data_IF_566523705187
#
_entry.id   IF_566523705187
#
_cell.length_a   1.000
_cell.length_b   1.000
_cell.length_c   1.000
_cell.angle_alpha   90.00
_cell.angle_beta   90.00
_cell.angle_gamma   90.00
#
_symmetry.space_group_name_H-M   'P 1'
#
loop_
_entity.id
_entity.type
_entity.pdbx_description
1 polymer ?
#
# COMPACT_ATOMS: atom_id res chain seq x y z
N UNK A 1 9.36 5.85 9.86
CA UNK A 1 8.11 4.47 9.40
C UNK A 1 6.73 5.30 9.38
N UNK A 2 5.92 4.13 8.39
CA UNK A 2 4.42 4.50 8.13
C UNK A 2 4.00 3.21 8.43
N UNK A 3 2.48 3.04 8.94
CA UNK A 3 2.18 2.34 9.38
C UNK A 3 0.72 2.22 9.52
N UNK A 4 0.13 1.22 8.30
CA UNK A 4 -1.29 1.23 8.20
C UNK A 4 -1.72 0.46 9.28
N UNK A 5 -3.11 0.72 9.40
CA UNK A 5 -3.57 0.14 10.57
C UNK A 5 -5.10 -0.30 9.68
N UNK A 6 -5.62 -1.06 10.54
CA UNK A 6 -7.67 -1.88 9.78
C UNK A 6 -8.34 -1.30 11.20
N UNK A 7 -8.79 -1.16 11.17
CA UNK A 7 -10.01 -0.76 12.48
C UNK A 7 -11.14 -0.51 11.56
N UNK A 8 -12.18 -1.26 12.47
CA UNK A 8 -13.55 -1.51 12.11
C UNK A 8 -14.33 -0.35 12.14
N UNK A 9 -15.16 0.31 11.41
CA UNK A 9 -15.44 1.66 10.89
C UNK A 9 -16.17 2.43 12.12
N UNK A 10 -17.05 1.52 12.75
CA UNK A 10 -17.40 2.05 13.93
C UNK A 10 -16.32 2.31 15.63
N UNK A 11 -15.09 1.80 15.13
CA UNK A 11 -13.80 2.53 15.91
C UNK A 11 -13.05 3.24 15.43
N UNK A 12 -13.03 3.81 14.14
CA UNK A 12 -11.87 4.50 13.59
C UNK A 12 -12.45 5.68 13.67
N UNK A 13 -13.27 6.07 14.25
CA UNK A 13 -13.50 7.82 15.17
C UNK A 13 -13.15 7.85 16.27
N UNK A 14 -12.53 6.60 17.12
CA UNK A 14 -12.34 6.65 18.54
C UNK A 14 -10.56 6.20 18.26
N UNK A 15 -10.21 5.23 17.31
CA UNK A 15 -8.67 5.05 16.84
C UNK A 15 -8.26 6.55 16.60
N UNK A 16 -8.73 7.02 15.90
CA UNK A 16 -8.28 8.50 15.41
C UNK A 16 -7.96 9.34 16.55
N UNK A 17 -8.96 9.41 17.82
CA UNK A 17 -8.40 10.24 18.80
C UNK A 17 -7.47 9.71 19.11
N UNK A 18 -7.34 8.72 19.71
CA UNK A 18 -6.37 7.99 19.95
C UNK A 18 -4.50 8.04 19.58
N UNK A 19 -4.74 8.01 18.26
CA UNK A 19 -3.54 8.68 17.36
C UNK A 19 -2.97 9.73 17.20
N UNK A 20 -4.39 10.73 17.45
CA UNK A 20 -3.98 12.14 17.57
C UNK A 20 -3.15 12.58 18.61
N UNK A 21 -4.07 11.92 19.89
CA UNK A 21 -3.34 12.06 20.95
C UNK A 21 -1.66 11.55 21.31
N UNK A 22 -1.38 10.97 20.81
CA UNK A 22 0.23 10.45 20.37
C UNK A 22 0.72 11.43 19.78
N UNK A 23 1.34 11.99 20.91
CA UNK A 23 2.70 13.49 20.70
C UNK A 23 3.97 12.99 19.72
N UNK A 24 4.22 11.45 19.63
CA UNK A 24 5.26 10.96 18.63
C UNK A 24 4.33 10.72 16.95
N UNK A 25 2.83 10.65 17.29
CA UNK A 25 2.28 10.75 15.68
C UNK A 25 2.11 12.40 14.79
N UNK A 26 2.94 12.18 13.81
CA UNK A 26 2.74 13.46 13.49
C UNK A 26 1.66 13.67 12.36
N UNK A 27 1.16 12.63 11.71
CA UNK A 27 0.06 12.85 10.71
C UNK A 27 -0.99 11.58 10.94
N UNK A 28 -1.75 11.57 11.85
CA UNK A 28 -2.95 10.17 11.54
C UNK A 28 -4.07 11.12 10.55
N UNK A 29 -3.86 10.27 9.53
CA UNK A 29 -5.04 10.81 8.49
C UNK A 29 -6.11 9.47 7.78
N UNK A 30 -7.52 9.57 7.82
CA UNK A 30 -7.96 7.80 7.17
C UNK A 30 -7.92 8.20 5.55
N UNK A 31 -7.65 6.93 5.56
CA UNK A 31 -7.39 6.46 4.02
C UNK A 31 -8.68 5.90 3.69
N UNK A 32 -9.46 5.70 2.33
CA UNK A 32 -10.34 4.60 2.35
C UNK A 32 -9.49 3.22 1.82
N UNK A 33 -10.74 2.49 2.17
CA UNK A 33 -10.26 0.84 1.25
C UNK A 33 -9.54 0.89 0.02
N UNK A 34 -10.31 1.42 -0.74
CA UNK A 34 -9.41 1.54 -2.54
C UNK A 34 -8.44 2.31 -2.46
N UNK A 35 -7.96 2.80 -1.92
CA UNK A 35 -6.53 4.38 -1.83
C UNK A 35 -5.54 3.35 -0.72
N UNK A 36 -5.90 2.59 -0.09
CA UNK A 36 -5.36 1.77 0.67
C UNK A 36 -4.71 0.69 -0.01
N UNK A 37 -5.52 -0.46 -0.27
CA UNK A 37 -5.40 -1.58 -1.69
C UNK A 37 -4.68 -0.79 -2.63
N UNK A 38 -5.08 0.32 -3.34
CA UNK A 38 -3.78 0.80 -4.70
C UNK A 38 -2.37 1.27 -4.40
N UNK A 39 -2.72 1.19 -2.82
CA UNK A 39 -0.98 1.84 -2.13
C UNK A 39 -0.15 0.73 -2.52
N UNK A 40 -0.74 -0.15 -1.72
CA UNK A 40 -0.24 -1.87 -1.49
C UNK A 40 -0.11 -2.55 -3.42
N UNK A 41 -0.64 -2.35 -3.99
CA UNK A 41 -1.05 -2.72 -5.02
C UNK A 41 0.59 -1.95 -5.97
N UNK A 42 0.35 -0.80 -5.85
CA UNK A 42 1.66 0.38 -6.50
C UNK A 42 3.11 0.10 -5.97
N UNK A 43 2.91 -0.21 -4.23
CA UNK A 43 4.31 -0.93 -4.22
C UNK A 43 4.88 -2.13 -4.11
N UNK A 44 4.26 -3.04 -4.41
CA UNK A 44 4.20 -3.95 -4.98
C UNK A 44 5.03 -4.63 -6.50
N UNK A 45 3.92 -3.58 -7.17
CA UNK A 45 4.69 -3.13 -8.83
C UNK A 45 5.63 -2.58 -8.51
N UNK A 46 5.80 -1.42 -7.79
CA UNK A 46 7.44 -0.94 -7.98
C UNK A 46 8.89 -1.69 -7.60
N UNK A 47 8.23 -2.73 -6.10
CA UNK A 47 9.39 -3.73 -5.89
C UNK A 47 9.55 -5.22 -7.05
N UNK A 48 8.55 -5.17 -8.07
CA UNK A 48 8.44 -5.98 -8.50
C UNK A 48 9.69 -5.05 -10.08
N UNK A 49 9.02 -4.05 -10.28
CA UNK A 49 10.10 -3.32 -10.90
C UNK A 49 11.78 -3.27 -11.04
N UNK A 50 11.72 -3.38 -9.49
CA UNK A 50 13.03 -2.95 -8.88
C UNK A 50 13.69 -4.65 -9.26
N UNK A 51 13.29 -5.51 -8.65
CA UNK A 51 13.86 -6.95 -9.30
C UNK A 51 14.19 -6.72 -10.27
N UNK A 52 13.71 -6.74 -10.94
CA UNK A 52 13.17 -7.11 -12.82
C UNK A 52 14.60 -6.03 -12.88
N UNK A 53 15.05 -5.12 -12.67
CA UNK A 53 16.14 -4.28 -12.70
C UNK A 53 17.25 -4.57 -12.15
N UNK A 54 17.18 -5.55 -11.18
CA UNK A 54 18.43 -5.74 -10.28
C UNK A 54 18.75 -7.65 -11.18
N UNK A 55 17.77 -8.03 -12.42
CA UNK A 55 17.99 -9.57 -12.67
C UNK A 55 17.85 -10.71 -11.76
N UNK A 56 17.08 -10.44 -11.44
CA UNK A 56 16.58 -11.12 -10.19
C UNK A 56 15.96 -12.02 -10.11
N UNK A 57 14.38 -11.17 -11.21
CA UNK A 57 13.03 -11.83 -11.91
C UNK A 57 13.17 -11.12 -13.26
N UNK A 58 12.21 -12.21 -13.79
CA UNK A 58 12.09 -12.16 -15.33
C UNK A 58 10.45 -11.36 -15.28
N UNK A 59 10.48 -10.31 -16.20
CA UNK A 59 9.01 -9.78 -16.11
C UNK A 59 8.37 -10.36 -17.36
N UNK A 60 6.96 -10.43 -17.52
CA UNK A 60 6.69 -10.54 -18.44
C UNK A 60 6.69 -9.60 -19.75
N UNK A 61 7.19 -9.53 -21.32
CA UNK A 61 6.85 -8.63 -21.94
C UNK A 61 5.55 -8.01 -22.22
N UNK A 62 5.45 -7.06 -22.30
CA UNK A 62 4.01 -6.64 -23.35
C UNK A 62 3.16 -7.65 -24.45
N UNK A 63 4.18 -8.47 -24.83
CA UNK A 63 4.10 -9.65 -26.21
C UNK A 63 3.58 -10.68 -25.32
N UNK A 64 4.38 -10.95 -24.75
CA UNK A 64 4.07 -12.39 -23.99
C UNK A 64 2.45 -12.21 -23.17
N UNK A 65 2.45 -10.93 -22.60
CA UNK A 65 1.05 -10.56 -21.60
C UNK A 65 -0.39 -10.93 -23.14
N UNK A 66 0.47 -10.13 -23.95
CA UNK A 66 -1.00 -10.71 -25.33
C UNK A 66 -1.37 -11.46 -25.80
N UNK A 67 -0.59 -12.93 -25.87
CA UNK A 67 -0.41 -14.26 -26.31
C UNK A 67 -1.11 -15.11 -25.22
N UNK A 68 -1.87 -14.78 -23.97
CA UNK A 68 -2.47 -15.22 -22.50
C UNK A 68 -3.48 -14.83 -22.76
N UNK A 69 -4.30 -13.83 -23.78
CA UNK A 69 -5.29 -13.59 -23.29
C UNK A 69 -6.34 -13.95 -25.00
#
# INVERSE_FOLDING_TARGET
>A
MKVLVDIADKEAVFGMKVLKSLSFVKNAKPMSLASAELWENLKEAAEEVRLHKQGKIQLKTAQELLDEL
#
